data_IF_480159442222
#
_entry.id   IF_480159442222
#
_cell.length_a   1.000
_cell.length_b   1.000
_cell.length_c   1.000
_cell.angle_alpha   90.00
_cell.angle_beta   90.00
_cell.angle_gamma   90.00
#
_symmetry.space_group_name_H-M   'P 1'
#
loop_
_entity.id
_entity.type
_entity.pdbx_description
1 polymer ?
#
# COMPACT_ATOMS: atom_id res chain seq x y z
N UNK A 1 39.04 -6.32 10.38
CA UNK A 1 37.89 -5.51 10.85
C UNK A 1 37.00 -4.82 9.56
N UNK A 2 36.96 -4.83 8.73
CA UNK A 2 36.09 -4.16 8.26
C UNK A 2 34.51 -5.45 7.19
N UNK A 3 34.84 -6.64 7.67
CA UNK A 3 34.16 -7.61 7.29
C UNK A 3 32.83 -7.76 8.53
N UNK A 4 33.23 -6.91 9.68
CA UNK A 4 32.35 -7.05 10.80
C UNK A 4 31.09 -5.97 10.49
N UNK A 5 31.51 -4.88 10.07
CA UNK A 5 30.51 -3.79 9.98
C UNK A 5 29.57 -4.21 8.37
N UNK A 6 29.65 -4.68 8.17
CA UNK A 6 28.76 -5.46 6.97
C UNK A 6 28.05 -6.62 7.00
N UNK A 7 28.45 -7.02 8.30
CA UNK A 7 27.57 -8.85 8.34
C UNK A 7 26.03 -8.08 9.36
N UNK A 8 26.55 -7.04 10.46
CA UNK A 8 25.62 -6.51 11.25
C UNK A 8 24.77 -5.79 10.51
N UNK A 9 25.05 -4.98 9.57
CA UNK A 9 24.29 -3.93 8.39
C UNK A 9 23.28 -4.91 7.84
N UNK A 10 24.04 -5.99 7.32
CA UNK A 10 23.79 -7.52 6.34
C UNK A 10 22.06 -7.51 6.52
N UNK A 11 22.28 -7.96 8.16
CA UNK A 11 20.47 -8.75 8.90
C UNK A 11 19.75 -7.44 8.69
N UNK A 12 20.17 -6.23 9.40
CA UNK A 12 19.07 -5.02 9.21
C UNK A 12 18.32 -5.28 7.98
N UNK A 13 19.82 -4.80 7.02
CA UNK A 13 19.31 -4.49 5.37
C UNK A 13 18.12 -5.65 4.78
N UNK A 14 18.92 -7.04 5.00
CA UNK A 14 17.90 -8.18 4.62
C UNK A 14 16.28 -7.74 5.29
N UNK A 15 16.25 -7.88 6.60
CA UNK A 15 14.84 -7.51 6.79
C UNK A 15 13.88 -6.43 6.03
N UNK A 16 14.60 -5.19 6.52
CA UNK A 16 14.41 -3.87 5.62
C UNK A 16 14.19 -4.14 4.41
N UNK A 17 14.97 -4.60 3.49
CA UNK A 17 15.16 -5.34 2.18
C UNK A 17 13.86 -5.98 1.71
N UNK A 18 13.48 -6.99 3.02
CA UNK A 18 12.01 -7.91 2.19
C UNK A 18 11.24 -6.96 2.48
N UNK A 19 11.17 -6.55 3.94
CA UNK A 19 9.86 -5.31 3.84
C UNK A 19 9.66 -4.46 2.81
N UNK A 20 10.62 -3.90 2.06
CA UNK A 20 11.15 -3.27 1.16
C UNK A 20 9.93 -3.64 -0.28
N UNK A 21 10.42 -4.91 0.00
CA UNK A 21 10.17 -5.84 -1.03
C UNK A 21 8.68 -6.04 -1.03
N UNK A 22 8.03 -6.02 0.04
CA UNK A 22 6.34 -6.80 0.16
C UNK A 22 5.87 -4.83 -0.07
N UNK A 23 6.63 -4.02 0.18
CA UNK A 23 5.81 -2.34 0.11
C UNK A 23 5.87 -2.22 -1.12
N UNK A 24 6.75 -2.29 -2.53
CA UNK A 24 6.84 -2.09 -3.33
C UNK A 24 6.05 -2.89 -4.27
N UNK A 25 5.59 -4.57 -4.01
CA UNK A 25 5.25 -4.87 -4.14
C UNK A 25 3.25 -4.71 -4.12
N UNK A 26 3.10 -4.26 -3.02
CA UNK A 26 1.68 -3.72 -2.77
C UNK A 26 1.09 -2.39 -3.57
N UNK A 27 2.23 -1.90 -3.28
CA UNK A 27 1.76 -0.51 -4.23
C UNK A 27 1.58 -0.36 -5.99
N UNK A 28 2.49 -1.73 -6.08
CA UNK A 28 2.00 -2.16 -7.68
C UNK A 28 0.79 -2.96 -7.69
N UNK A 29 0.28 -4.03 -6.59
CA UNK A 29 -0.72 -4.06 -6.48
C UNK A 29 -2.19 -2.70 -6.62
N UNK A 30 -1.84 -1.72 -5.96
CA UNK A 30 -2.75 -0.90 -5.79
C UNK A 30 -2.78 -0.27 -6.82
N UNK A 31 -1.76 0.16 -7.70
CA UNK A 31 -1.69 0.46 -9.31
C UNK A 31 -2.43 -0.33 -9.62
N UNK A 32 -2.34 -2.03 -9.78
CA UNK A 32 -3.17 -2.86 -10.08
C UNK A 32 -4.37 -2.89 -10.46
N UNK A 33 -5.23 -2.65 -9.34
CA UNK A 33 -6.15 -2.07 -9.27
C UNK A 33 -7.06 -1.01 -9.78
N UNK A 34 -6.38 0.00 -9.40
CA UNK A 34 -6.69 1.56 -10.46
C UNK A 34 -7.02 1.21 -11.74
N UNK A 35 -5.78 0.01 -12.71
CA UNK A 35 -6.14 -0.10 -13.82
C UNK A 35 -7.15 -1.16 -14.19
N UNK A 36 -7.47 -2.15 -13.22
CA UNK A 36 -8.79 -2.49 -13.53
C UNK A 36 -9.66 -1.10 -13.46
N UNK A 37 -9.81 -0.53 -12.52
CA UNK A 37 -11.35 0.13 -12.37
C UNK A 37 -11.05 1.03 -13.81
N UNK A 38 -9.79 1.52 -14.11
CA UNK A 38 -10.10 2.47 -15.46
C UNK A 38 -10.56 1.56 -16.52
N UNK A 39 -9.85 0.67 -16.86
CA UNK A 39 -10.18 -0.30 -18.08
C UNK A 39 -11.95 -0.74 -17.69
N UNK A 40 -12.17 -1.03 -16.12
CA UNK A 40 -13.46 -1.52 -16.59
C UNK A 40 -14.78 -0.55 -16.88
N UNK A 41 -14.18 0.61 -16.25
CA UNK A 41 -15.79 1.96 -16.07
C UNK A 41 -15.26 2.94 -16.54
N UNK A 42 -13.99 3.83 -16.34
CA UNK A 42 -13.27 5.58 -16.50
C UNK A 42 -13.39 5.28 -18.46
N UNK A 43 -12.96 4.25 -18.68
CA UNK A 43 -12.59 3.99 -20.05
C UNK A 43 -13.63 3.92 -21.13
N UNK A 44 -15.00 3.75 -20.33
CA UNK A 44 -15.84 3.39 -21.29
C UNK A 44 -16.84 4.33 -21.34
N UNK A 45 -16.97 5.10 -20.09
CA UNK A 45 -17.57 6.86 -19.87
C UNK A 45 -16.67 8.25 -20.10
N UNK A 46 -15.49 7.74 -20.60
CA UNK A 46 -14.94 9.13 -21.42
C UNK A 46 -13.97 8.45 -21.89
N UNK A 47 -14.91 8.35 -23.85
CA UNK A 47 -13.76 7.48 -24.66
C UNK A 47 -13.14 8.59 -25.11
N UNK A 48 -12.81 9.74 -25.25
CA UNK A 48 -11.97 11.16 -25.58
C UNK A 48 -11.28 11.77 -24.81
N UNK A 49 -10.55 10.82 -23.61
CA UNK A 49 -9.64 11.53 -22.99
C UNK A 49 -7.97 11.03 -23.85
N UNK A 50 -7.71 12.46 -23.15
CA UNK A 50 -6.22 12.65 -23.74
C UNK A 50 -5.43 11.55 -23.58
N UNK A 51 -4.26 10.92 -23.91
CA UNK A 51 -3.64 9.87 -22.94
C UNK A 51 -2.89 10.80 -21.85
N UNK A 52 -2.19 12.00 -22.27
CA UNK A 52 -1.60 12.81 -21.71
C UNK A 52 -2.67 12.61 -20.10
N UNK A 53 -3.69 12.95 -19.80
CA UNK A 53 -4.01 13.60 -18.69
C UNK A 53 -4.59 12.01 -18.26
N UNK A 54 -4.60 10.77 -18.50
CA UNK A 54 -4.71 9.64 -18.41
C UNK A 54 -3.07 9.39 -17.72
N UNK A 55 -2.10 9.73 -18.08
CA UNK A 55 -0.78 9.02 -17.68
C UNK A 55 -0.34 9.70 -16.43
N UNK A 56 -1.11 11.16 -16.32
CA UNK A 56 -1.14 11.96 -15.11
C UNK A 56 -1.80 11.47 -14.04
N UNK A 57 -3.07 10.97 -14.29
CA UNK A 57 -3.82 10.76 -13.14
C UNK A 57 -3.28 9.48 -12.74
N UNK A 58 -2.65 8.30 -13.09
CA UNK A 58 -1.50 7.20 -12.63
C UNK A 58 -0.70 7.45 -11.96
N UNK A 59 -0.26 8.71 -12.65
CA UNK A 59 1.31 8.77 -11.66
C UNK A 59 0.65 10.05 -10.50
N UNK A 60 -0.43 10.71 -10.36
CA UNK A 60 -0.68 11.38 -9.12
C UNK A 60 -1.34 9.82 -8.36
N UNK A 61 -1.89 9.39 -8.96
CA UNK A 61 -2.45 7.77 -8.51
C UNK A 61 -1.34 7.12 -7.68
N UNK A 62 0.10 7.26 -8.43
CA UNK A 62 1.14 6.30 -7.30
C UNK A 62 1.80 7.16 -6.23
N UNK A 63 1.68 8.83 -6.50
CA UNK A 63 1.80 9.18 -5.43
C UNK A 63 1.20 9.29 -4.13
N UNK A 64 -0.02 8.91 -4.35
CA UNK A 64 -0.88 8.46 -3.16
C UNK A 64 -0.50 7.26 -2.72
N UNK A 65 -0.68 6.14 -3.52
CA UNK A 65 -0.07 5.08 -3.07
C UNK A 65 1.14 4.94 -2.26
N UNK A 66 2.32 6.11 -2.86
CA UNK A 66 3.26 5.58 -2.12
C UNK A 66 3.32 6.49 -0.38
N UNK A 67 2.14 7.38 -0.17
CA UNK A 67 1.54 7.95 0.64
C UNK A 67 1.01 7.12 1.91
N UNK A 68 -0.11 6.23 1.36
CA UNK A 68 -0.70 5.15 2.27
C UNK A 68 0.33 4.15 2.73
N UNK A 69 1.25 4.06 1.92
CA UNK A 69 2.65 2.98 2.09
C UNK A 69 3.18 3.97 3.19
N UNK A 70 3.78 4.73 3.07
CA UNK A 70 4.21 6.01 3.90
C UNK A 70 3.84 5.39 5.51
N UNK A 71 2.63 5.39 5.80
CA UNK A 71 1.33 5.30 7.07
C UNK A 71 1.93 4.17 7.40
N UNK A 72 1.59 2.82 6.15
CA UNK A 72 1.45 1.14 6.74
C UNK A 72 2.91 1.00 7.12
N UNK A 73 3.90 2.28 7.14
CA UNK A 73 5.49 1.90 7.79
C UNK A 73 5.86 2.19 9.05
N UNK A 74 4.82 3.29 8.98
CA UNK A 74 5.10 3.47 10.87
C UNK A 74 5.46 2.58 11.80
N UNK A 75 4.12 1.73 12.05
CA UNK A 75 4.44 0.58 13.11
C UNK A 75 5.53 -0.30 13.08
N UNK A 76 6.19 -0.47 11.63
CA UNK A 76 7.09 -1.03 11.22
C UNK A 76 8.20 -0.79 11.53
N UNK A 77 8.18 0.81 11.35
CA UNK A 77 9.47 1.39 11.71
C UNK A 77 9.79 1.50 13.46
N UNK A 78 8.97 1.70 14.54
CA UNK A 78 8.89 1.20 15.73
C UNK A 78 9.40 0.29 16.26
N UNK A 79 8.86 -0.58 15.54
CA UNK A 79 9.85 -2.35 15.54
C UNK A 79 11.00 -2.85 15.07
N UNK A 80 11.53 -1.97 13.85
CA UNK A 80 12.97 -1.72 13.09
C UNK A 80 13.72 -1.12 14.16
N UNK A 81 12.91 -0.04 14.97
CA UNK A 81 13.89 0.85 16.36
C UNK A 81 14.69 -0.22 17.40
N UNK A 82 13.27 -0.72 17.96
CA UNK A 82 13.41 -1.82 19.20
C UNK A 82 14.50 -3.25 18.76
N UNK A 83 14.07 -3.38 16.98
CA UNK A 83 15.54 -4.33 16.86
C UNK A 83 16.87 -3.50 17.26
N UNK A 84 16.84 -2.18 16.73
CA UNK A 84 18.52 -2.12 16.81
C UNK A 84 18.82 -1.71 17.92
N UNK A 85 17.96 -1.76 19.10
CA UNK A 85 18.14 -2.06 20.32
C UNK A 85 18.36 -3.32 21.22
N UNK A 86 17.73 -4.62 20.46
CA UNK A 86 17.55 -5.83 20.98
C UNK A 86 18.85 -6.59 20.24
N UNK A 87 19.34 -7.16 20.72
CA UNK A 87 20.07 -8.20 20.07
C UNK A 87 19.78 -9.56 19.52
N UNK A 88 18.59 -10.25 19.80
CA UNK A 88 18.21 -11.49 19.60
C UNK A 88 16.72 -10.95 18.87
N UNK A 89 15.97 -11.54 18.32
CA UNK A 89 14.72 -11.24 17.75
C UNK A 89 13.91 -12.64 18.39
N UNK A 90 12.75 -12.39 19.06
CA UNK A 90 11.58 -13.74 19.28
C UNK A 90 11.40 -13.73 17.73
N UNK A 91 11.23 -14.93 17.67
CA UNK A 91 10.49 -15.47 16.24
C UNK A 91 8.80 -14.43 16.34
N UNK A 92 8.18 -14.97 17.41
CA UNK A 92 7.01 -14.19 17.60
C UNK A 92 6.34 -12.79 16.75
N UNK A 93 7.81 -11.54 16.84
CA UNK A 93 7.72 -10.81 15.87
C UNK A 93 7.58 -10.62 14.63
N UNK A 94 8.13 -11.92 13.60
CA UNK A 94 8.04 -12.35 12.47
C UNK A 94 6.61 -12.66 12.32
N UNK A 95 5.76 -13.92 13.27
CA UNK A 95 4.55 -13.25 12.98
C UNK A 95 3.47 -12.14 13.65
N UNK A 96 4.23 -11.27 14.27
CA UNK A 96 3.26 -9.91 14.00
C UNK A 96 3.40 -9.18 12.88
N UNK A 97 4.46 -9.11 12.17
CA UNK A 97 4.76 -8.77 10.96
C UNK A 97 4.05 -8.93 9.88
N UNK A 98 3.61 -10.24 10.17
CA UNK A 98 2.77 -11.50 8.59
C UNK A 98 1.55 -10.78 9.18
N UNK A 99 1.46 -11.01 10.65
CA UNK A 99 -0.09 -10.93 11.00
C UNK A 99 -0.54 -9.50 10.22
N UNK A 100 -0.18 -8.41 10.96
CA UNK A 100 0.07 -6.85 10.42
C UNK A 100 -0.69 -6.57 9.08
N UNK A 101 1.01 -6.88 8.44
CA UNK A 101 0.48 -7.13 6.87
C UNK A 101 -0.78 -7.65 5.88
N UNK A 102 -1.00 -8.81 6.48
CA UNK A 102 -2.44 -9.49 6.20
C UNK A 102 -3.59 -9.15 6.96
N UNK A 103 -3.42 -8.07 7.76
CA UNK A 103 -4.65 -8.00 7.91
C UNK A 103 -4.70 -6.26 7.20
N UNK A 104 -3.38 -5.69 7.20
CA UNK A 104 -3.97 -4.29 6.27
C UNK A 104 -4.24 -4.86 4.69
N UNK A 105 -3.37 -5.69 4.03
CA UNK A 105 -3.84 -6.57 2.62
C UNK A 105 -5.02 -6.61 2.80
N UNK A 106 -5.78 -7.55 3.58
CA UNK A 106 -6.74 -7.88 3.70
C UNK A 106 -8.20 -6.57 3.47
N UNK A 107 -7.68 -5.61 4.69
CA UNK A 107 -8.49 -4.58 4.76
C UNK A 107 -8.39 -3.56 3.27
N UNK A 108 -7.05 -3.79 2.66
CA UNK A 108 -7.19 -2.97 1.48
C UNK A 108 -7.91 -3.56 0.44
N UNK A 109 -7.75 -4.86 0.30
CA UNK A 109 -8.52 -5.60 -0.79
C UNK A 109 -10.35 -5.29 -0.29
N UNK A 110 -10.78 -5.53 0.73
CA UNK A 110 -11.76 -5.34 1.06
C UNK A 110 -12.49 -4.24 0.72
N UNK A 111 -11.99 -3.24 1.19
CA UNK A 111 -12.05 -1.51 1.04
C UNK A 111 -12.56 -1.32 -0.56
N UNK A 112 -10.85 -1.47 -1.44
CA UNK A 112 -11.49 -1.14 -2.91
C UNK A 112 -12.13 -2.18 -3.03
N UNK A 113 -12.98 -3.20 -3.04
CA UNK A 113 -14.33 -3.94 -3.61
C UNK A 113 -15.45 -3.15 -3.62
N UNK A 114 -15.55 -2.97 -1.90
CA UNK A 114 -16.70 -2.17 -1.55
C UNK A 114 -16.99 -0.70 -2.62
N UNK A 115 -15.59 -0.23 -2.70
CA UNK A 115 -15.62 1.15 -3.60
C UNK A 115 -15.56 1.28 -4.58
N UNK A 116 -15.40 -0.07 -5.32
CA UNK A 116 -15.40 -0.05 -6.44
C UNK A 116 -17.11 0.11 -7.03
N UNK A 117 -17.99 -0.61 -6.48
CA UNK A 117 -19.53 -0.56 -6.77
C UNK A 117 -20.03 1.00 -6.29
N UNK A 118 -19.19 1.54 -5.14
CA UNK A 118 -19.56 2.91 -4.93
C UNK A 118 -19.39 3.54 -5.99
N UNK A 119 -18.10 3.45 -6.49
CA UNK A 119 -17.49 4.22 -7.55
C UNK A 119 -18.05 4.85 -9.05
N UNK A 120 -18.35 3.33 -9.31
CA UNK A 120 -19.21 3.12 -11.11
C UNK A 120 -20.19 3.22 -10.63
N UNK A 121 -21.07 3.63 -9.49
CA UNK A 121 -22.54 4.20 -9.61
C UNK A 121 -23.01 5.87 -9.42
N UNK A 122 -21.61 6.01 -8.62
CA UNK A 122 -21.56 7.71 -8.05
C UNK A 122 -20.40 8.41 -9.15
N UNK A 123 -19.30 8.09 -9.63
CA UNK A 123 -18.15 8.99 -10.53
C UNK A 123 -17.38 9.18 -8.81
N UNK A 124 -17.12 8.98 -8.09
CA UNK A 124 -16.71 9.27 -6.81
C UNK A 124 -16.15 8.65 -5.50
N UNK A 125 -14.80 8.24 -5.24
CA UNK A 125 -14.46 6.95 -4.02
C UNK A 125 -15.27 7.81 -2.67
N UNK A 126 -15.92 6.20 -1.95
CA UNK A 126 -16.41 6.64 -0.66
C UNK A 126 -15.48 7.31 0.23
N UNK A 127 -15.82 7.98 1.17
CA UNK A 127 -15.19 9.08 2.31
C UNK A 127 -15.61 8.47 3.72
N UNK A 128 -15.01 8.98 4.84
CA UNK A 128 -15.51 8.32 5.70
C UNK A 128 -17.19 8.59 6.20
N UNK A 129 -17.51 9.09 5.63
CA UNK A 129 -19.02 9.55 6.14
C UNK A 129 -19.87 8.26 5.26
N UNK A 130 -19.69 8.00 3.94
CA UNK A 130 -20.27 6.83 3.41
C UNK A 130 -19.84 5.37 4.05
N UNK A 131 -19.11 5.05 4.37
CA UNK A 131 -18.71 4.04 4.91
C UNK A 131 -19.46 4.20 6.53
N UNK A 132 -19.24 5.09 7.22
CA UNK A 132 -20.38 4.91 8.45
C UNK A 132 -21.84 4.52 8.29
N UNK A 133 -22.57 4.49 6.83
CA UNK A 133 -23.76 4.22 6.28
C UNK A 133 -23.84 3.08 5.51
N UNK A 134 -22.72 2.09 5.69
CA UNK A 134 -22.33 1.04 4.71
C UNK A 134 -22.97 0.04 5.04
N UNK A 135 -23.85 -0.33 4.30
CA UNK A 135 -24.43 -2.05 4.72
C UNK A 135 -24.14 -2.74 3.36
N UNK A 136 -23.90 -3.85 3.45
CA UNK A 136 -23.72 -5.29 2.35
C UNK A 136 -25.49 -5.21 1.86
N UNK A 137 -26.39 -4.65 1.95
CA UNK A 137 -27.44 -4.52 1.23
C UNK A 137 -27.10 -3.49 0.12
N UNK A 138 -26.63 -2.16 0.55
CA UNK A 138 -26.01 -1.39 -0.69
C UNK A 138 -25.33 -1.58 -1.33
N UNK A 139 -24.27 -2.71 -1.32
CA UNK A 139 -22.75 -3.14 -2.24
C UNK A 139 -23.52 -3.65 -2.95
N UNK A 140 -24.98 -5.02 -2.88
CA UNK A 140 -25.12 -5.81 -3.38
C UNK A 140 -26.58 -4.91 -4.64
N UNK A 141 -27.48 -4.44 -3.93
CA UNK A 141 -27.67 -3.27 -4.77
C UNK A 141 -27.00 -2.76 -5.85
N UNK A 142 -26.23 -1.69 -5.75
CA UNK A 142 -25.55 -0.98 -6.67
C UNK A 142 -24.35 -2.54 -7.45
N UNK A 143 -24.21 -3.51 -7.34
CA UNK A 143 -23.99 -4.66 -7.66
C UNK A 143 -25.15 -5.25 -9.21
N UNK A 144 -25.73 -4.92 -8.39
CA UNK A 144 -27.46 -5.36 -9.29
C UNK A 144 -27.60 -4.62 -10.56
N UNK A 145 -27.25 -2.86 -10.32
CA UNK A 145 -27.40 -2.17 -11.31
C UNK A 145 -26.22 -2.16 -12.70
N UNK A 146 -25.40 -2.82 -12.44
CA UNK A 146 -24.06 -3.25 -13.29
C UNK A 146 -24.04 -4.62 -14.34
N UNK A 147 -23.56 -4.46 -15.19
CA UNK A 147 -22.88 -5.78 -16.11
C UNK A 147 -22.80 -6.59 -15.49
N UNK A 148 -23.14 -7.93 -15.47
CA UNK A 148 -22.91 -9.28 -14.77
C UNK A 148 -21.58 -9.37 -15.24
N UNK A 149 -20.85 -9.20 -16.54
CA UNK A 149 -19.93 -9.33 -16.96
C UNK A 149 -18.19 -8.56 -16.17
N UNK A 150 -18.69 -7.39 -15.89
CA UNK A 150 -17.72 -6.25 -15.46
C UNK A 150 -18.00 -6.70 -13.76
N UNK A 151 -18.89 -6.99 -13.42
CA UNK A 151 -19.04 -7.93 -11.72
C UNK A 151 -18.03 -8.53 -11.55
N UNK A 152 -18.30 -10.00 -12.70
CA UNK A 152 -17.57 -10.89 -12.43
C UNK A 152 -16.30 -10.80 -12.94
N UNK A 153 -15.45 -9.76 -13.88
CA UNK A 153 -14.53 -9.43 -14.05
C UNK A 153 -13.27 -9.20 -12.57
N UNK A 154 -14.42 -7.52 -12.75
CA UNK A 154 -14.02 -7.44 -11.48
C UNK A 154 -13.85 -8.28 -10.20
N UNK A 155 -14.62 -9.26 -10.02
CA UNK A 155 -14.70 -10.20 -8.39
C UNK A 155 -12.77 -10.96 -8.65
N UNK A 156 -13.22 -11.56 -9.86
CA UNK A 156 -12.09 -12.61 -10.57
C UNK A 156 -11.05 -11.97 -9.84
N UNK A 157 -10.36 -11.01 -11.11
CA UNK A 157 -8.96 -10.21 -10.74
C UNK A 157 -8.77 -9.65 -9.05
N UNK A 158 -9.78 -9.08 -8.74
CA UNK A 158 -10.06 -8.88 -7.05
C UNK A 158 -9.41 -10.18 -6.36
N UNK A 159 -9.65 -10.92 -6.20
CA UNK A 159 -9.73 -12.78 -5.95
C UNK A 159 -8.06 -12.84 -6.26
N UNK A 160 -7.91 -12.92 -7.18
CA UNK A 160 -6.74 -13.06 -7.97
C UNK A 160 -5.42 -12.40 -7.15
N UNK A 161 -5.76 -11.44 -6.98
CA UNK A 161 -4.89 -10.13 -6.14
C UNK A 161 -5.07 -10.55 -4.63
N UNK A 162 -6.12 -10.53 -4.21
CA UNK A 162 -6.07 -11.24 -2.63
C UNK A 162 -4.86 -12.41 -2.09
N UNK A 163 -5.37 -13.40 -3.77
CA UNK A 163 -4.30 -14.62 -3.23
C UNK A 163 -3.43 -14.43 -3.20
N UNK A 164 -2.38 -13.45 -4.30
CA UNK A 164 -1.35 -13.21 -5.23
C UNK A 164 -0.67 -12.89 -3.61
N UNK A 165 -1.15 -11.39 -2.91
CA UNK A 165 -0.77 -10.83 -1.78
C UNK A 165 -0.67 -11.84 -0.81
N UNK A 166 -1.64 -12.42 -0.30
CA UNK A 166 -1.73 -13.47 0.70
C UNK A 166 -0.31 -14.24 0.25
N UNK A 167 -0.40 -15.64 -0.82
CA UNK A 167 1.18 -15.86 -0.85
C UNK A 167 2.51 -15.25 -0.86
N UNK A 168 2.37 -14.02 -0.77
CA UNK A 168 3.60 -12.91 -1.13
C UNK A 168 4.04 -13.10 0.57
N UNK A 169 3.12 -12.65 1.43
CA UNK A 169 3.27 -12.37 2.56
C UNK A 169 3.19 -13.70 3.51
N UNK A 170 2.54 -14.87 3.15
CA UNK A 170 3.89 -16.20 3.58
C UNK A 170 4.64 -16.69 2.94
N UNK A 171 5.09 -16.31 2.21
CA UNK A 171 6.38 -16.69 1.57
C UNK A 171 7.64 -15.87 1.88
N UNK A 172 7.62 -14.81 2.87
CA UNK A 172 7.88 -13.76 3.50
C UNK A 172 9.01 -14.91 5.01
N UNK A 173 10.01 -15.43 4.36
CA UNK A 173 10.92 -16.46 5.64
C UNK A 173 11.65 -15.54 5.92
N UNK A 174 11.69 -15.06 7.67
CA UNK A 174 12.04 -14.24 8.45
C UNK A 174 13.24 -15.51 9.22
N UNK A 175 14.87 -15.59 9.37
CA UNK A 175 15.42 -16.34 10.30
C UNK A 175 15.77 -17.50 10.10
N UNK A 176 15.73 -17.91 8.82
CA UNK A 176 16.53 -19.17 8.28
C UNK A 176 17.85 -19.22 7.86
N UNK A 177 19.00 -18.06 8.22
CA UNK A 177 20.01 -17.87 7.83
C UNK A 177 21.41 -18.75 9.47
N UNK A 178 21.52 -19.51 8.59
CA UNK A 178 22.70 -19.77 9.74
C UNK A 178 24.10 -19.07 9.79
N UNK A 179 23.63 -18.37 10.05
CA UNK A 179 24.96 -16.86 10.14
C UNK A 179 24.68 -15.89 11.25
N UNK A 180 23.26 -15.56 11.02
CA UNK A 180 22.90 -14.06 11.69
C UNK A 180 22.45 -14.42 13.47
N UNK A 181 22.95 -15.71 14.40
CA UNK A 181 22.92 -16.10 15.91
C UNK A 181 24.49 -16.06 16.71
N UNK A 182 24.65 -14.36 15.93
CA UNK A 182 26.29 -13.99 16.10
C UNK A 182 26.18 -12.73 17.20
N UNK A 183 25.24 -13.06 18.09
CA UNK A 183 24.26 -11.76 19.19
C UNK A 183 25.58 -10.49 19.35
N UNK A 184 25.83 -9.65 19.00
CA UNK A 184 27.01 -8.69 18.91
C UNK A 184 26.57 -7.48 19.30
N UNK A 185 26.83 -6.44 19.81
CA UNK A 185 26.35 -5.20 20.26
C UNK A 185 26.86 -4.18 18.88
N UNK A 186 25.99 -3.80 17.86
CA UNK A 186 26.03 -2.54 16.79
C UNK A 186 26.80 -1.62 17.74
N UNK A 187 27.45 -1.21 16.71
CA UNK A 187 28.10 -0.07 16.97
C UNK A 187 26.99 1.13 17.24
N UNK A 188 27.68 2.29 17.70
CA UNK A 188 26.99 3.27 17.78
C UNK A 188 26.25 4.01 16.15
N UNK A 189 27.41 4.13 15.42
CA UNK A 189 26.97 4.79 14.25
C UNK A 189 26.15 3.65 13.11
N UNK A 190 26.33 2.05 13.77
CA UNK A 190 25.90 1.48 12.79
C UNK A 190 24.10 1.76 13.28
N UNK A 191 24.02 1.81 14.56
CA UNK A 191 22.57 1.79 15.15
C UNK A 191 22.35 3.20 15.10
N UNK A 192 22.91 4.11 14.69
CA UNK A 192 22.62 5.39 13.74
C UNK A 192 21.57 5.27 12.09
N UNK A 193 22.36 4.19 11.70
CA UNK A 193 22.00 4.06 10.46
C UNK A 193 20.90 3.64 10.28
N UNK A 194 20.61 2.60 10.92
CA UNK A 194 19.50 1.40 10.89
C UNK A 194 18.45 2.17 11.37
N UNK A 195 18.27 2.83 12.36
CA UNK A 195 17.19 4.42 12.60
C UNK A 195 17.14 5.21 11.46
N UNK A 196 18.17 6.29 11.32
CA UNK A 196 18.21 7.63 10.32
C UNK A 196 17.23 6.92 8.69
N UNK A 197 17.79 5.74 8.31
CA UNK A 197 17.59 5.47 6.71
C UNK A 197 15.75 4.93 6.50
N UNK A 198 15.54 3.75 7.82
CA UNK A 198 14.06 3.73 7.58
C UNK A 198 13.41 5.13 7.86
N UNK A 199 13.45 6.13 9.13
CA UNK A 199 12.90 7.36 9.33
C UNK A 199 12.86 8.15 7.74
N UNK A 200 14.13 8.18 7.65
CA UNK A 200 13.90 9.15 6.03
C UNK A 200 13.41 8.89 5.15
N UNK A 201 12.97 7.20 4.83
CA UNK A 201 12.90 7.16 4.09
C UNK A 201 10.83 6.90 4.17
N UNK A 202 10.39 6.80 5.83
CA UNK A 202 8.83 7.17 6.17
C UNK A 202 8.59 8.42 5.55
N UNK A 203 9.52 9.42 6.16
CA UNK A 203 9.37 11.02 6.47
C UNK A 203 8.68 11.12 4.65
N UNK A 204 9.89 11.10 3.58
CA UNK A 204 9.73 11.07 2.40
C UNK A 204 8.61 10.75 1.67
N UNK A 205 7.97 9.09 2.46
CA UNK A 205 6.74 8.79 1.21
C UNK A 205 5.43 9.20 2.27
N UNK A 206 5.49 9.37 3.32
CA UNK A 206 3.99 9.55 3.95
C UNK A 206 4.00 11.07 3.98
N UNK A 207 4.71 12.16 3.62
CA UNK A 207 4.81 13.31 2.68
C UNK A 207 4.60 13.44 1.22
N UNK A 208 4.63 12.30 0.55
CA UNK A 208 3.97 12.38 -0.99
C UNK A 208 4.82 12.80 -1.76
N UNK A 209 5.17 14.12 -1.82
CA UNK A 209 5.72 15.27 -2.25
C UNK A 209 6.77 16.10 -1.22
N UNK A 210 7.46 17.07 -2.35
CA UNK A 210 8.57 17.93 -1.77
C UNK A 210 8.17 19.62 -1.13
N UNK A 211 6.86 19.61 -0.88
CA UNK A 211 5.87 20.48 -0.63
C UNK A 211 5.75 20.42 1.16
N UNK A 212 5.44 21.09 1.86
CA UNK A 212 5.36 21.20 3.36
C UNK A 212 4.09 20.33 3.96
N UNK A 213 3.50 19.92 3.17
CA UNK A 213 1.73 19.41 3.33
C UNK A 213 1.53 18.09 3.22
N UNK A 214 0.81 17.23 3.31
CA UNK A 214 0.53 15.86 2.90
C UNK A 214 -0.55 16.06 1.52
N UNK A 215 -0.43 14.83 0.59
CA UNK A 215 -1.47 15.50 -0.30
C UNK A 215 -2.57 15.70 0.37
N UNK A 216 -3.14 16.50 -0.46
CA UNK A 216 -4.64 17.27 -0.35
C UNK A 216 -5.37 16.60 -1.41
N UNK A 217 -6.71 16.48 -2.05
CA UNK A 217 -7.74 16.10 -2.70
C UNK A 217 -7.40 17.49 -3.75
N UNK A 218 -7.10 18.26 -3.73
CA UNK A 218 -6.86 19.11 -4.39
C UNK A 218 -5.51 18.39 -5.84
N UNK A 219 -4.83 17.35 -5.11
CA UNK A 219 -3.20 17.23 -5.83
C UNK A 219 -3.85 15.80 -7.07
N UNK A 220 -5.03 15.46 -6.90
CA UNK A 220 -5.77 14.62 -7.46
C UNK A 220 -6.45 15.42 -9.10
N UNK A 221 -6.32 16.48 -9.24
CA UNK A 221 -6.68 17.30 -10.21
C UNK A 221 -6.03 17.53 -11.20
N UNK A 222 -5.65 16.84 -12.15
CA UNK A 222 -4.95 16.55 -13.27
C UNK A 222 -6.10 16.65 -14.41
N UNK A 223 -6.75 16.72 -14.73
CA UNK A 223 -7.94 16.80 -15.95
C UNK A 223 -9.24 17.70 -15.53
N UNK A 224 -9.74 18.00 -16.51
CA UNK A 224 -11.52 18.29 -15.91
C UNK A 224 -12.48 17.52 -15.85
N UNK A 225 -12.14 16.31 -15.98
CA UNK A 225 -13.06 15.38 -14.93
C UNK A 225 -12.41 14.90 -14.56
N UNK A 226 -14.09 14.90 -13.40
CA UNK A 226 -13.78 14.33 -12.20
C UNK A 226 -13.61 13.05 -11.82
N UNK A 227 -13.97 12.33 -12.81
CA UNK A 227 -13.91 10.44 -12.73
C UNK A 227 -12.70 10.12 -12.56
N UNK A 228 -12.11 10.63 -13.61
CA UNK A 228 -10.17 10.91 -13.60
C UNK A 228 -9.35 11.18 -12.58
N UNK A 229 -9.90 12.48 -11.92
CA UNK A 229 -9.01 12.47 -10.78
C UNK A 229 -9.45 11.84 -9.52
N UNK A 230 -10.79 11.20 -9.24
CA UNK A 230 -11.59 10.54 -8.66
C UNK A 230 -10.51 9.32 -8.62
N UNK A 231 -10.37 8.62 -9.95
CA UNK A 231 -9.70 7.11 -10.16
C UNK A 231 -8.37 7.34 -9.61
N UNK A 232 -7.54 8.62 -9.39
CA UNK A 232 -6.04 8.80 -8.88
C UNK A 232 -6.40 8.28 -7.67
N UNK A 233 -7.25 8.82 -7.06
CA UNK A 233 -7.47 8.27 -5.65
C UNK A 233 -7.44 7.16 -5.32
N UNK A 234 -6.90 6.41 -4.30
CA UNK A 234 -6.70 5.21 -3.49
C UNK A 234 -7.80 5.39 -2.53
N UNK A 235 -9.06 4.04 -2.72
CA UNK A 235 -10.09 4.02 -1.63
C UNK A 235 -9.58 3.79 -0.50
N UNK A 236 -8.52 3.64 0.25
CA UNK A 236 -7.88 3.66 1.41
C UNK A 236 -7.19 4.85 2.35
N UNK A 237 -7.12 6.16 1.10
CA UNK A 237 -6.25 7.29 1.46
C UNK A 237 -7.51 7.93 1.84
N UNK A 238 -8.80 8.01 1.14
CA UNK A 238 -10.07 8.54 1.02
C UNK A 238 -11.17 8.34 2.36
N UNK A 239 -10.38 7.30 3.08
CA UNK A 239 -11.16 6.98 4.68
C UNK A 239 -10.47 7.95 5.59
N UNK A 240 -9.50 8.94 5.68
CA UNK A 240 -9.15 9.54 5.86
C UNK A 240 -9.26 11.70 5.51
N UNK A 241 -10.29 11.33 5.32
CA UNK A 241 -10.84 12.61 4.34
C UNK A 241 -12.28 12.71 4.49
#
# INVERSE_FOLDING_TARGET
>A
MPSRFIFSLRFSSKVFVKLLKLSIAMIFFMTLFRMNLFFLNVYYVLPDLNFTEIMQSFFAGLRFDILIFGFLFIPVYFFIMLQAVWEKWPQKLFLVYKTYFGIAWILICCLTFIDFFYFVHHGKRMRFAEYSSWTPEVTLEQAKALQINQIVVFTIISIVLLVLGHMLIKSLKFGEWKDEYSPHPAKKGEMALRILVPLVLIVLAARGTVEAHHLALEHSEVSNSKELNEMALNAVWCFDK
#
